data_IF_497818970395
#
_entry.id   IF_497818970395
#
_cell.length_a   1.000
_cell.length_b   1.000
_cell.length_c   1.000
_cell.angle_alpha   90.00
_cell.angle_beta   90.00
_cell.angle_gamma   90.00
#
_symmetry.space_group_name_H-M   'P 1'
#
loop_
_entity.id
_entity.type
_entity.pdbx_description
1 polymer ?
#
# COMPACT_ATOMS: atom_id res chain seq x y z
N UNK A 1 -27.01 9.20 0.60
CA UNK A 1 -26.90 10.21 -0.20
C UNK A 1 -27.05 11.72 0.51
N UNK A 2 -26.31 12.91 -0.43
CA UNK A 2 -26.51 14.12 0.47
C UNK A 2 -28.01 14.59 0.23
N UNK A 3 -28.88 14.65 -0.88
CA UNK A 3 -30.01 15.08 -0.54
C UNK A 3 -30.80 14.57 0.29
N UNK A 4 -30.99 13.38 0.36
CA UNK A 4 -31.45 12.65 2.02
C UNK A 4 -30.85 12.99 3.37
N UNK A 5 -29.55 13.04 3.13
CA UNK A 5 -28.99 13.41 4.60
C UNK A 5 -29.03 15.22 5.19
N UNK A 6 -29.37 15.95 4.19
CA UNK A 6 -29.56 17.14 4.15
C UNK A 6 -31.15 17.53 3.96
N UNK A 7 -32.25 16.88 4.70
CA UNK A 7 -33.40 16.68 4.72
C UNK A 7 -33.20 16.80 6.56
N UNK A 8 -32.55 15.73 6.97
CA UNK A 8 -32.99 15.74 8.47
C UNK A 8 -32.40 16.90 9.12
N UNK A 9 -33.13 16.85 10.36
CA UNK A 9 -32.44 18.11 11.67
C UNK A 9 -30.90 18.22 11.75
N UNK A 10 -30.39 18.83 12.37
CA UNK A 10 -28.75 19.09 12.12
C UNK A 10 -28.31 18.70 13.53
N UNK A 11 -29.31 17.84 14.49
CA UNK A 11 -28.54 17.04 15.52
C UNK A 11 -29.03 15.77 14.95
N UNK A 12 -29.70 15.33 13.70
CA UNK A 12 -29.30 13.76 13.60
C UNK A 12 -28.54 14.17 12.30
N UNK A 13 -28.05 15.00 11.56
CA UNK A 13 -26.87 14.96 10.88
C UNK A 13 -25.94 14.98 11.79
N UNK A 14 -25.32 15.62 12.46
CA UNK A 14 -24.26 15.57 13.36
C UNK A 14 -24.33 13.60 13.84
N UNK A 15 -25.52 13.27 14.62
CA UNK A 15 -25.36 12.30 15.08
C UNK A 15 -24.67 10.72 13.79
N UNK A 16 -24.98 10.97 12.47
CA UNK A 16 -24.82 10.40 11.50
C UNK A 16 -23.70 10.10 11.06
N UNK A 17 -23.09 11.61 10.99
CA UNK A 17 -21.81 11.77 10.79
C UNK A 17 -20.88 11.35 12.05
N UNK A 18 -21.35 11.01 13.23
CA UNK A 18 -20.40 10.81 14.28
C UNK A 18 -20.60 9.15 14.08
N UNK A 19 -21.85 8.57 13.92
CA UNK A 19 -21.19 7.41 13.98
C UNK A 19 -20.62 7.08 12.61
N UNK A 20 -20.83 6.94 11.29
CA UNK A 20 -19.87 6.84 10.31
C UNK A 20 -18.59 6.86 10.49
N UNK A 21 -18.18 7.88 11.14
CA UNK A 21 -16.91 8.53 11.70
C UNK A 21 -16.47 7.05 12.43
N UNK A 22 -17.11 6.75 13.71
CA UNK A 22 -16.79 5.78 15.07
C UNK A 22 -17.04 4.40 14.24
N UNK A 23 -17.74 4.03 12.94
CA UNK A 23 -17.44 2.52 12.20
C UNK A 23 -16.29 2.29 11.23
N UNK A 24 -15.72 3.74 10.99
CA UNK A 24 -14.35 3.83 10.23
C UNK A 24 -13.17 3.52 11.34
N UNK A 25 -13.11 4.46 12.29
CA UNK A 25 -11.99 4.22 13.12
C UNK A 25 -12.22 4.48 14.40
N UNK A 26 -11.84 3.76 15.64
CA UNK A 26 -11.99 3.98 17.14
C UNK A 26 -11.30 4.76 17.50
N UNK A 27 -10.15 5.28 16.86
CA UNK A 27 -9.29 6.06 17.48
C UNK A 27 -9.72 7.79 16.81
N UNK A 28 -10.52 7.81 15.68
CA UNK A 28 -11.12 8.90 15.23
C UNK A 28 -11.98 9.83 16.18
N UNK A 29 -12.18 9.03 17.23
CA UNK A 29 -13.51 9.02 18.19
C UNK A 29 -13.07 10.24 19.26
N UNK A 30 -11.89 9.37 19.66
CA UNK A 30 -11.00 10.54 20.58
C UNK A 30 -10.46 11.88 20.05
N UNK A 31 -10.35 12.33 18.98
CA UNK A 31 -9.55 13.22 17.80
C UNK A 31 -10.84 14.13 17.32
N UNK A 32 -11.47 13.80 17.68
CA UNK A 32 -12.89 14.87 16.33
C UNK A 32 -13.33 15.80 17.54
N UNK A 33 -13.23 16.84 17.17
CA UNK A 33 -14.11 18.42 17.90
C UNK A 33 -14.89 18.88 16.88
N UNK A 34 -15.87 19.14 17.80
CA UNK A 34 -17.08 19.77 16.92
C UNK A 34 -16.76 20.82 16.19
N UNK A 35 -15.89 21.42 15.63
CA UNK A 35 -15.14 21.99 14.57
C UNK A 35 -15.08 21.19 13.59
N UNK A 36 -14.70 19.72 13.60
CA UNK A 36 -14.60 19.30 12.62
C UNK A 36 -15.66 18.68 11.94
N UNK A 37 -17.04 18.63 12.63
CA UNK A 37 -18.16 18.36 12.26
C UNK A 37 -19.19 19.10 11.58
N UNK A 38 -18.64 20.41 11.54
CA UNK A 38 -19.60 21.73 11.35
C UNK A 38 -18.35 21.62 9.64
N UNK A 39 -16.94 21.53 9.95
CA UNK A 39 -16.53 21.36 8.58
C UNK A 39 -17.29 20.30 7.67
N UNK A 40 -17.28 19.64 8.21
CA UNK A 40 -18.15 18.34 7.27
C UNK A 40 -19.49 18.53 6.91
N UNK A 41 -20.47 19.48 7.70
CA UNK A 41 -21.72 19.86 7.22
C UNK A 41 -21.43 20.96 5.59
N UNK A 42 -20.18 21.70 6.14
CA UNK A 42 -19.90 22.81 5.33
C UNK A 42 -20.02 21.99 3.97
N UNK A 43 -19.18 21.06 4.60
CA UNK A 43 -18.70 20.09 2.93
C UNK A 43 -19.65 20.02 1.96
N UNK A 44 -20.81 19.06 2.99
CA UNK A 44 -21.93 17.95 2.40
C UNK A 44 -23.04 19.26 1.68
N UNK A 45 -23.60 20.70 2.68
CA UNK A 45 -23.65 21.81 2.10
C UNK A 45 -23.32 22.74 0.89
N UNK A 46 -21.95 22.96 0.92
CA UNK A 46 -21.55 23.10 -0.38
C UNK A 46 -21.93 23.54 -1.75
N UNK A 47 -22.41 24.34 -2.52
CA UNK A 47 -22.49 24.07 -3.82
C UNK A 47 -21.36 23.95 -5.01
N UNK A 48 -20.31 23.39 -4.84
CA UNK A 48 -18.91 22.51 -5.22
C UNK A 48 -19.34 21.48 -5.47
N UNK A 49 -19.23 21.09 -6.83
CA UNK A 49 -19.62 19.48 -6.89
C UNK A 49 -18.06 18.54 -6.53
N UNK A 50 -16.97 19.27 -6.44
CA UNK A 50 -15.86 18.70 -6.16
C UNK A 50 -15.31 19.63 -5.00
N UNK A 51 -15.10 18.88 -3.70
CA UNK A 51 -14.35 19.73 -2.40
C UNK A 51 -14.14 18.51 -1.27
N UNK A 52 -13.31 18.89 -0.58
CA UNK A 52 -12.72 17.67 0.42
C UNK A 52 -12.13 18.57 1.85
N UNK A 53 -11.98 18.19 2.86
CA UNK A 53 -12.18 18.36 4.10
C UNK A 53 -10.78 17.52 4.56
N UNK A 54 -10.31 17.92 5.21
CA UNK A 54 -8.90 16.50 5.81
C UNK A 54 -9.54 17.36 7.49
N UNK A 55 -9.28 16.01 7.98
CA UNK A 55 -10.16 15.14 9.00
C UNK A 55 -8.64 14.95 9.91
N UNK A 56 -8.22 14.67 10.95
CA UNK A 56 -7.25 13.71 12.11
C UNK A 56 -7.49 12.22 10.70
N UNK A 57 -6.87 11.61 10.66
CA UNK A 57 -6.78 9.73 9.61
C UNK A 57 -7.45 9.82 8.25
N UNK A 58 -8.56 11.23 8.17
CA UNK A 58 -9.67 10.66 6.85
C UNK A 58 -9.80 11.87 6.59
N UNK A 59 -9.44 11.88 4.97
CA UNK A 59 -9.88 13.02 4.05
C UNK A 59 -11.11 12.40 3.70
N UNK A 60 -11.92 13.72 3.62
CA UNK A 60 -13.27 13.74 3.59
C UNK A 60 -13.60 14.42 1.89
N UNK A 61 -14.12 14.31 0.83
CA UNK A 61 -14.41 14.44 -0.16
C UNK A 61 -16.02 13.93 -0.76
N UNK A 62 -16.41 15.51 -1.45
CA UNK A 62 -17.72 15.34 -1.94
C UNK A 62 -17.28 15.21 -3.19
N UNK A 63 -18.21 14.50 -4.13
CA UNK A 63 -18.23 13.94 -5.41
C UNK A 63 -19.70 13.98 -5.56
N UNK A 64 -19.76 14.76 -6.19
CA UNK A 64 -21.24 15.13 -6.28
C UNK A 64 -22.52 15.01 -5.47
N UNK A 65 -23.64 14.21 -5.62
CA UNK A 65 -24.56 13.81 -4.49
C UNK A 65 -24.06 13.11 -3.43
N UNK A 66 -22.51 12.61 -3.50
CA UNK A 66 -22.11 11.85 -2.28
C UNK A 66 -21.20 12.13 -1.47
N UNK A 67 -20.94 11.95 -0.41
CA UNK A 67 -19.82 12.05 0.38
C UNK A 67 -18.94 10.59 0.57
N UNK A 68 -17.68 11.02 -0.21
CA UNK A 68 -16.86 9.95 0.15
C UNK A 68 -16.01 10.29 1.31
N UNK A 69 -15.75 9.23 2.29
CA UNK A 69 -14.91 9.19 3.36
C UNK A 69 -13.69 8.53 2.76
N UNK A 70 -12.70 8.63 2.78
CA UNK A 70 -11.47 8.32 2.20
C UNK A 70 -10.61 8.32 3.75
N UNK A 71 -10.45 6.79 4.46
CA UNK A 71 -9.21 7.27 5.31
C UNK A 71 -7.97 6.79 4.71
N UNK A 72 -7.51 7.51 5.49
CA UNK A 72 -5.69 7.92 5.13
C UNK A 72 -4.72 6.38 4.29
N UNK A 73 -5.79 5.67 4.68
CA UNK A 73 -5.32 4.13 3.75
C UNK A 73 -5.44 4.18 2.32
N UNK A 74 -5.86 5.15 1.70
CA UNK A 74 -6.13 4.59 0.28
C UNK A 74 -5.31 5.45 -1.09
N UNK A 75 -4.66 6.51 -0.76
CA UNK A 75 -3.84 7.24 -1.55
C UNK A 75 -2.28 7.29 -1.57
N UNK A 76 -2.17 6.78 -0.19
CA UNK A 76 -0.37 6.64 -0.11
C UNK A 76 -0.42 5.21 1.26
N UNK A 77 -0.07 4.27 0.18
CA UNK A 77 -0.07 3.12 1.02
C UNK A 77 1.03 2.75 1.03
N UNK A 78 2.06 3.79 1.92
CA UNK A 78 3.19 3.48 2.00
C UNK A 78 2.97 2.13 3.48
N UNK A 79 3.82 1.35 3.12
CA UNK A 79 4.34 0.36 4.20
C UNK A 79 5.51 0.04 4.09
N UNK A 80 6.05 -0.65 4.99
CA UNK A 80 7.30 -0.99 5.43
C UNK A 80 7.41 -1.91 6.75
N UNK A 81 7.55 -3.31 6.24
CA UNK A 81 7.52 -4.54 7.29
C UNK A 81 8.16 -5.50 7.76
N UNK A 82 8.86 -5.62 8.34
CA UNK A 82 9.64 -6.80 8.37
C UNK A 82 8.84 -7.97 7.89
N UNK A 83 10.09 -8.61 7.30
CA UNK A 83 9.25 -9.91 6.86
C UNK A 83 9.70 -11.19 7.60
N UNK A 84 8.68 -11.94 8.63
CA UNK A 84 8.62 -12.91 9.51
C UNK A 84 8.33 -14.29 8.52
N UNK A 85 7.66 -15.12 8.89
CA UNK A 85 7.62 -16.41 8.01
C UNK A 85 6.60 -15.89 7.14
N UNK A 86 5.67 -15.02 7.10
CA UNK A 86 4.86 -14.98 6.15
C UNK A 86 4.15 -13.74 6.23
N UNK A 87 3.44 -12.89 5.51
CA UNK A 87 2.87 -11.78 5.31
C UNK A 87 2.19 -11.46 3.97
N UNK A 88 0.60 -11.13 4.48
CA UNK A 88 0.04 -10.66 3.70
C UNK A 88 -0.25 -9.48 3.41
N UNK A 89 -0.41 -8.66 1.92
CA UNK A 89 -0.30 -6.99 1.32
C UNK A 89 -1.13 -6.96 1.49
N UNK A 90 -1.05 -5.70 1.27
CA UNK A 90 -2.44 -4.62 0.94
C UNK A 90 -2.80 -5.23 -0.62
N UNK A 91 -2.28 -5.91 -1.50
CA UNK A 91 -3.22 -5.99 -2.65
C UNK A 91 -3.41 -7.32 -2.63
N UNK A 92 -3.47 -7.82 -1.37
CA UNK A 92 -4.27 -9.60 -1.29
C UNK A 92 -3.90 -10.74 -1.54
N UNK A 93 -2.52 -10.19 -1.58
CA UNK A 93 -1.46 -11.13 -2.14
C UNK A 93 -0.19 -11.87 -0.76
N UNK A 94 -0.09 -12.74 -0.76
CA UNK A 94 1.12 -13.23 -0.19
C UNK A 94 2.37 -13.46 -0.19
N UNK A 95 3.13 -12.87 0.20
CA UNK A 95 4.92 -13.22 0.46
C UNK A 95 4.74 -14.64 1.57
N UNK A 96 5.48 -15.23 1.55
CA UNK A 96 5.73 -16.49 2.16
C UNK A 96 7.27 -17.38 2.15
N UNK A 97 8.10 -17.39 3.50
CA UNK A 97 9.31 -18.24 3.42
C UNK A 97 9.00 -19.58 3.44
N UNK A 98 9.82 -20.57 2.27
CA UNK A 98 9.72 -22.00 2.21
C UNK A 98 11.02 -22.71 2.07
N UNK A 99 10.78 -24.24 2.49
CA UNK A 99 12.03 -24.48 2.62
C UNK A 99 12.76 -24.92 1.03
N UNK A 100 11.99 -25.05 0.36
CA UNK A 100 12.12 -25.38 -1.60
C UNK A 100 11.51 -24.79 -2.27
N UNK A 101 12.04 -24.23 -3.15
CA UNK A 101 12.25 -23.22 -4.59
C UNK A 101 10.43 -23.90 -5.11
N UNK A 102 9.54 -23.85 -5.46
CA UNK A 102 8.77 -24.32 -6.21
C UNK A 102 9.10 -24.13 -7.66
N UNK A 103 9.69 -22.97 -8.29
CA UNK A 103 9.80 -22.55 -9.49
C UNK A 103 10.71 -22.12 -9.52
N UNK A 104 11.13 -21.39 -11.52
CA UNK A 104 12.06 -20.06 -11.38
C UNK A 104 11.71 -19.02 -11.59
N UNK A 105 10.08 -19.35 -11.58
CA UNK A 105 9.36 -17.53 -12.03
C UNK A 105 9.93 -16.72 -11.26
N UNK A 106 9.32 -15.50 -12.23
CA UNK A 106 9.22 -14.15 -11.05
C UNK A 106 8.48 -14.12 -9.40
N UNK A 107 7.56 -15.27 -9.70
CA UNK A 107 6.94 -15.37 -8.56
C UNK A 107 8.07 -16.23 -7.50
N UNK A 108 8.86 -16.30 -7.60
CA UNK A 108 9.92 -17.46 -6.59
C UNK A 108 11.36 -16.96 -7.00
N UNK A 109 11.63 -16.16 -5.69
CA UNK A 109 12.99 -15.69 -4.59
C UNK A 109 14.02 -17.01 -3.88
N UNK A 110 15.03 -17.09 -5.10
CA UNK A 110 16.28 -17.89 -4.00
C UNK A 110 17.30 -17.15 -3.74
N UNK A 111 18.08 -17.49 -2.68
CA UNK A 111 18.72 -16.06 -1.72
C UNK A 111 19.87 -16.76 -0.33
N UNK A 112 21.29 -16.36 -1.21
CA UNK A 112 21.81 -17.41 -0.07
C UNK A 112 22.34 -16.34 1.09
N UNK A 113 21.66 -16.95 1.99
CA UNK A 113 21.78 -15.78 3.55
C UNK A 113 22.99 -14.86 3.88
N UNK A 114 23.78 -15.60 3.41
CA UNK A 114 25.33 -14.75 3.55
C UNK A 114 25.72 -13.76 2.83
N UNK A 115 24.72 -13.50 1.63
CA UNK A 115 25.35 -12.52 0.51
C UNK A 115 24.20 -11.27 0.65
N UNK A 116 23.07 -11.39 1.73
CA UNK A 116 22.49 -10.23 2.24
C UNK A 116 22.27 -9.93 3.54
N UNK A 117 21.53 -9.17 4.08
CA UNK A 117 21.34 -8.59 4.92
C UNK A 117 20.03 -8.82 6.39
N UNK A 118 20.25 -9.12 6.63
CA UNK A 118 18.98 -9.54 7.85
C UNK A 118 18.76 -8.45 8.31
N UNK A 119 17.00 -8.29 9.07
CA UNK A 119 16.00 -8.44 8.72
C UNK A 119 15.81 -8.25 7.03
N UNK A 120 14.58 -9.20 6.50
CA UNK A 120 14.07 -8.39 5.44
C UNK A 120 13.08 -7.60 5.80
N UNK A 121 12.85 -6.58 4.66
CA UNK A 121 11.42 -5.83 4.26
C UNK A 121 10.95 -6.18 3.26
N UNK A 122 9.68 -5.84 3.36
CA UNK A 122 8.37 -5.75 2.40
C UNK A 122 8.30 -4.43 2.37
N UNK A 123 8.20 -3.53 1.07
CA UNK A 123 7.47 -2.11 1.31
C UNK A 123 7.11 -2.15 0.15
N UNK A 124 6.36 -0.55 0.06
CA UNK A 124 6.21 0.19 -1.17
C UNK A 124 7.59 0.56 -2.23
N UNK A 125 7.43 0.90 -3.24
CA UNK A 125 8.55 1.48 -3.60
C UNK A 125 8.63 3.16 -3.08
N UNK A 126 10.13 3.28 -3.24
CA UNK A 126 10.07 4.66 -3.03
C UNK A 126 10.63 5.37 -4.26
N UNK A 127 11.04 6.76 -4.07
CA UNK A 127 11.27 7.74 -5.20
C UNK A 127 12.73 7.54 -5.53
N UNK A 128 13.19 7.32 -6.86
CA UNK A 128 14.65 6.84 -6.60
C UNK A 128 14.92 5.54 -6.93
N UNK A 129 13.99 4.33 -6.24
CA UNK A 129 14.53 2.88 -6.14
C UNK A 129 14.92 2.51 -7.47
N UNK A 130 16.37 1.38 -7.33
CA UNK A 130 16.93 1.23 -8.79
C UNK A 130 17.35 -0.11 -8.12
N UNK A 131 16.75 -1.23 -9.31
CA UNK A 131 17.70 -2.46 -8.87
C UNK A 131 18.50 -3.15 -9.72
N UNK A 132 19.11 -4.09 -9.64
CA UNK A 132 20.68 -4.57 -10.16
C UNK A 132 19.28 -6.06 -10.44
N UNK A 133 18.80 -5.82 -11.92
CA UNK A 133 18.00 -7.03 -12.57
C UNK A 133 19.27 -8.06 -12.62
N UNK A 134 18.85 -9.43 -12.38
CA UNK A 134 19.16 -10.47 -12.52
C UNK A 134 19.88 -11.07 -14.35
N UNK A 135 21.08 -11.10 -14.45
CA UNK A 135 21.55 -11.07 -16.56
C UNK A 135 21.87 -9.80 -16.84
N UNK A 136 21.56 -9.06 -16.41
CA UNK A 136 21.73 -7.45 -16.69
C UNK A 136 23.03 -6.97 -16.09
N UNK A 137 24.02 -6.25 -17.44
CA UNK A 137 24.94 -5.16 -16.49
C UNK A 137 24.57 -4.31 -16.21
N UNK A 138 24.57 -3.38 -14.66
CA UNK A 138 24.13 -2.06 -14.09
C UNK A 138 22.34 -2.16 -13.42
N UNK A 139 22.01 -1.04 -13.29
CA UNK A 139 20.73 -1.16 -12.61
C UNK A 139 19.54 -0.54 -13.30
N UNK A 140 18.42 -0.70 -12.78
CA UNK A 140 17.08 -0.43 -13.98
C UNK A 140 16.72 0.61 -12.49
N UNK A 141 15.55 2.07 -12.99
CA UNK A 141 15.24 2.45 -12.33
C UNK A 141 13.63 1.48 -11.92
N UNK A 142 12.95 1.23 -11.03
CA UNK A 142 12.13 0.45 -10.67
C UNK A 142 10.31 1.02 -10.98
N UNK A 143 10.37 2.17 -11.39
CA UNK A 143 9.90 3.38 -12.07
C UNK A 143 9.66 2.35 -13.69
N UNK A 144 10.78 2.63 -14.49
CA UNK A 144 11.02 2.05 -15.76
C UNK A 144 10.50 0.73 -15.86
N UNK A 145 10.82 0.06 -15.05
CA UNK A 145 10.11 -1.82 -14.79
C UNK A 145 8.77 -1.92 -14.76
N UNK A 146 8.09 -1.13 -13.87
CA UNK A 146 6.13 -0.80 -13.74
C UNK A 146 6.32 -0.73 -14.99
N UNK A 147 6.98 0.48 -15.74
CA UNK A 147 6.33 0.92 -17.04
C UNK A 147 6.23 -0.45 -18.33
N UNK A 148 7.65 -1.22 -18.11
CA UNK A 148 7.49 -2.18 -19.29
C UNK A 148 7.26 -2.82 -18.76
N UNK A 149 6.14 -3.30 -17.93
CA UNK A 149 5.30 -4.49 -17.47
C UNK A 149 3.79 -4.10 -17.18
N UNK A 150 3.83 -3.17 -17.64
CA UNK A 150 2.40 -2.03 -18.74
C UNK A 150 1.59 -2.32 -16.53
N UNK A 151 2.05 -1.88 -15.42
CA UNK A 151 1.71 -1.83 -14.17
C UNK A 151 0.62 -0.49 -14.12
N UNK A 152 -0.72 -0.87 -13.83
CA UNK A 152 -1.09 0.61 -13.76
C UNK A 152 -1.13 1.30 -12.81
N UNK A 153 -0.92 2.77 -12.40
CA UNK A 153 -0.10 3.56 -11.24
C UNK A 153 -0.83 3.45 -10.14
N UNK A 154 -2.12 3.05 -9.71
CA UNK A 154 -2.63 2.08 -8.50
C UNK A 154 -2.26 1.38 -8.15
N UNK A 155 -2.15 0.58 -8.92
CA UNK A 155 -1.21 -1.20 -8.86
C UNK A 155 0.35 -0.92 -8.18
N UNK A 156 0.48 0.33 -8.80
CA UNK A 156 2.43 0.72 -8.45
C UNK A 156 2.38 1.31 -6.80
N UNK A 157 1.42 1.61 -6.58
CA UNK A 157 1.72 2.35 -5.16
C UNK A 157 1.21 1.49 -4.27
N UNK A 158 0.72 0.38 -4.43
CA UNK A 158 1.18 -0.66 -3.18
C UNK A 158 1.70 -2.02 -3.80
N UNK A 159 2.16 -1.83 -5.05
CA UNK A 159 3.28 -3.25 -5.43
C UNK A 159 4.45 -3.26 -4.29
N UNK A 160 4.76 -4.66 -3.81
CA UNK A 160 5.86 -4.90 -2.86
C UNK A 160 6.65 -5.07 -3.43
N UNK A 161 7.91 -4.52 -2.69
CA UNK A 161 9.48 -4.61 -2.78
C UNK A 161 10.05 -5.36 -1.79
N UNK A 162 10.80 -6.49 -2.10
CA UNK A 162 11.60 -6.95 -0.86
C UNK A 162 12.71 -6.00 -0.78
N UNK A 163 13.54 -5.79 -0.17
CA UNK A 163 14.69 -5.04 0.40
C UNK A 163 15.08 -6.03 1.18
N UNK A 164 16.96 -6.19 1.69
CA UNK A 164 17.64 -6.49 2.92
C UNK A 164 17.59 -5.32 3.74
N UNK A 165 18.14 -5.45 5.12
CA UNK A 165 18.38 -4.41 6.11
C UNK A 165 19.47 -2.92 5.52
N UNK A 166 20.12 -3.56 4.79
CA UNK A 166 20.60 -2.20 4.30
C UNK A 166 20.20 -1.72 2.46
N UNK A 167 18.84 -1.44 2.57
CA UNK A 167 18.02 -1.35 1.81
C UNK A 167 18.50 -1.34 0.17
N UNK A 168 19.38 -2.75 0.02
CA UNK A 168 19.40 -3.32 -1.47
C UNK A 168 18.22 -3.70 -1.76
N UNK A 169 17.22 -3.58 -3.52
CA UNK A 169 16.63 -4.35 -3.62
C UNK A 169 16.66 -5.98 -4.06
N UNK A 170 15.99 -6.71 -3.67
CA UNK A 170 16.57 -7.84 -4.05
C UNK A 170 15.26 -8.76 -5.33
N UNK A 171 14.67 -8.40 -4.77
CA UNK A 171 13.48 -8.44 -5.68
C UNK A 171 11.74 -7.68 -5.24
N UNK A 172 11.46 -7.84 -6.64
CA UNK A 172 9.99 -6.84 -7.37
C UNK A 172 8.76 -8.22 -7.57
N UNK A 173 7.95 -8.89 -6.44
CA UNK A 173 7.57 -9.84 -7.12
C UNK A 173 6.29 -10.02 -8.01
N UNK A 174 6.57 -11.31 -9.08
CA UNK A 174 5.99 -11.51 -9.98
C UNK A 174 6.56 -10.59 -11.03
N UNK A 175 7.51 -9.75 -10.88
CA UNK A 175 7.85 -8.72 -12.21
C UNK A 175 9.51 -9.01 -12.28
N UNK A 176 10.29 -9.25 -11.22
CA UNK A 176 12.06 -8.59 -11.80
C UNK A 176 12.63 -9.61 -10.05
N UNK A 177 13.44 -10.03 -10.33
CA UNK A 177 14.55 -10.32 -9.50
C UNK A 177 15.98 -9.71 -9.46
N UNK A 178 16.62 -9.71 -8.25
CA UNK A 178 17.86 -8.99 -8.92
C UNK A 178 19.17 -10.17 -8.79
N UNK A 179 20.28 -9.74 -9.03
CA UNK A 179 21.26 -10.01 -9.48
C UNK A 179 22.03 -11.39 -8.14
N UNK A 180 21.08 -11.45 -6.93
CA UNK A 180 20.92 -12.01 -5.55
C UNK A 180 20.30 -12.96 -5.90
N UNK A 181 19.38 -13.44 -6.50
CA UNK A 181 18.23 -14.59 -7.06
C UNK A 181 19.44 -15.98 -7.88
N UNK A 182 19.43 -16.74 -7.13
CA UNK A 182 20.90 -17.86 -7.13
C UNK A 182 20.05 -18.87 -8.12
N UNK A 183 18.43 -19.24 -8.31
CA UNK A 183 17.50 -19.77 -9.22
C UNK A 183 17.75 -21.48 -8.53
N UNK A 184 16.50 -21.71 -8.75
CA UNK A 184 16.12 -23.21 -8.19
C UNK A 184 16.93 -24.13 -8.30
N UNK A 185 18.12 -23.81 -9.55
CA UNK A 185 18.84 -25.10 -9.23
C UNK A 185 20.52 -25.06 -8.66
N UNK A 186 19.99 -23.53 -8.44
CA UNK A 186 21.80 -23.05 -7.58
C UNK A 186 21.71 -23.30 -5.78
N UNK A 187 22.38 -23.07 -5.16
CA UNK A 187 22.85 -23.05 -3.42
C UNK A 187 21.73 -21.94 -3.08
N UNK A 188 20.70 -22.53 -2.35
CA UNK A 188 20.71 -20.95 -1.99
C UNK A 188 19.90 -21.53 -0.26
N UNK A 189 19.80 -21.26 0.92
CA UNK A 189 18.92 -21.20 2.00
C UNK A 189 18.39 -20.29 2.44
N UNK A 190 17.69 -19.61 1.73
CA UNK A 190 16.44 -18.41 1.81
C UNK A 190 15.63 -19.09 0.68
N UNK A 191 14.34 -19.53 0.38
CA UNK A 191 13.31 -19.13 -0.81
C UNK A 191 11.95 -18.17 -0.01
N UNK A 192 12.07 -17.33 -0.77
CA UNK A 192 10.16 -16.91 -1.10
C UNK A 192 9.37 -16.74 -1.92
N UNK A 193 8.06 -17.00 -2.07
CA UNK A 193 6.95 -17.09 -3.05
C UNK A 193 6.31 -16.16 -2.43
N UNK A 194 5.04 -15.83 -4.10
CA UNK A 194 4.58 -14.92 -4.23
C UNK A 194 3.55 -15.53 -4.75
N UNK A 195 2.05 -15.42 -4.06
CA UNK A 195 0.58 -16.00 -4.65
C UNK A 195 -0.68 -15.05 -4.06
#
# INVERSE_FOLDING_TARGET
DIKEFLKEDVVIQKKVLYIILSMKNEEIVNKITNKHIDSLLELASSKRANAYVMLPFVTVRKVYDKIVFDSKDKDDIEYNYELGNKIKIVNGKTIEMVDVAPDNSNNTLTLLREEISFPLYVRTRKEGDRIKVKGMDGTKKVKDIFIDEKISLKERESWPIVVDSSGNILWIPGLKKSCFDKGKNGKYNVVLIYY
#
